data_IF_803149459798
#
_entry.id   IF_803149459798
#
_cell.length_a   1.000
_cell.length_b   1.000
_cell.length_c   1.000
_cell.angle_alpha   90.00
_cell.angle_beta   90.00
_cell.angle_gamma   90.00
#
_symmetry.space_group_name_H-M   'P 1'
#
loop_
_entity.id
_entity.type
_entity.pdbx_description
1 polymer ?
#
# COMPACT_ATOMS: atom_id res chain seq x y z
N UNK A 1 -1.00 -6.92 11.94
CA UNK A 1 0.23 -7.72 11.61
C UNK A 1 -0.03 -8.38 10.20
N UNK A 2 0.68 -8.01 9.19
CA UNK A 2 0.91 -8.90 7.83
C UNK A 2 2.56 -9.75 7.39
N UNK A 3 1.83 -11.00 7.28
CA UNK A 3 3.10 -11.72 7.11
C UNK A 3 2.96 -12.45 5.38
N UNK A 4 3.09 -11.36 4.14
CA UNK A 4 3.14 -11.76 3.00
C UNK A 4 3.89 -12.67 2.48
N UNK A 5 3.38 -13.26 1.98
CA UNK A 5 4.24 -14.76 1.55
C UNK A 5 3.95 -14.84 -0.39
N UNK A 6 2.60 -14.36 -0.61
CA UNK A 6 2.24 -14.07 -2.26
C UNK A 6 1.42 -12.82 -1.98
N UNK A 7 1.69 -12.26 -3.42
CA UNK A 7 1.07 -11.01 -3.72
C UNK A 7 -0.24 -10.85 -3.42
N UNK A 8 -0.54 -10.24 -3.09
CA UNK A 8 -1.98 -9.89 -2.92
C UNK A 8 -2.88 -8.83 -4.08
N UNK A 9 -3.68 -8.91 -4.00
CA UNK A 9 -4.47 -8.04 -5.51
C UNK A 9 -4.10 -6.65 -5.02
N UNK A 10 -3.58 -5.81 -6.57
CA UNK A 10 -3.89 -4.69 -6.94
C UNK A 10 -5.54 -3.91 -6.59
N UNK A 11 -4.86 -2.89 -5.84
CA UNK A 11 -6.58 -2.56 -5.25
C UNK A 11 -6.05 -1.05 -5.26
N UNK A 12 -7.31 -0.37 -5.09
CA UNK A 12 -7.52 1.06 -4.75
C UNK A 12 -8.72 1.07 -3.59
N UNK A 13 -9.05 2.13 -2.91
CA UNK A 13 -9.85 2.35 -1.87
C UNK A 13 -10.85 3.91 -2.19
N UNK A 14 -11.93 3.61 -2.78
CA UNK A 14 -13.05 4.60 -2.74
C UNK A 14 -12.39 5.65 -1.32
N UNK A 15 -12.71 7.32 -1.83
CA UNK A 15 -13.05 8.19 -1.37
C UNK A 15 -14.55 8.29 -0.13
N UNK A 16 -14.40 8.90 0.54
CA UNK A 16 -15.50 8.93 1.68
C UNK A 16 -16.71 9.61 0.70
N UNK A 17 -16.78 10.09 -0.59
CA UNK A 17 -17.93 10.67 -1.10
C UNK A 17 -18.28 9.19 -1.97
N UNK A 18 -17.24 8.88 -3.21
CA UNK A 18 -17.32 8.29 -3.86
C UNK A 18 -18.11 6.54 -2.74
N UNK A 19 -17.41 6.25 -1.66
CA UNK A 19 -17.78 5.10 -0.86
C UNK A 19 -18.93 5.06 -0.26
N UNK A 20 -19.60 6.14 -0.29
CA UNK A 20 -21.50 6.43 0.41
C UNK A 20 -22.24 6.16 -0.88
N UNK A 21 -22.12 6.54 -2.15
CA UNK A 21 -22.35 6.36 -3.63
C UNK A 21 -22.59 5.02 -3.48
N UNK A 22 -21.43 4.80 -3.78
CA UNK A 22 -21.19 3.07 -3.95
C UNK A 22 -21.84 1.82 -3.13
N UNK A 23 -21.59 2.28 -1.99
CA UNK A 23 -22.67 1.65 -0.96
C UNK A 23 -24.24 1.55 -1.33
N UNK A 24 -24.65 2.86 -1.75
CA UNK A 24 -26.53 2.90 -1.81
C UNK A 24 -26.29 1.94 -3.05
N UNK A 25 -25.76 2.41 -4.18
CA UNK A 25 -25.87 1.75 -5.65
C UNK A 25 -25.74 0.41 -5.44
N UNK A 26 -24.40 -0.10 -5.23
CA UNK A 26 -23.94 -1.29 -5.21
C UNK A 26 -23.99 -2.27 -3.68
N UNK A 27 -24.78 -2.45 -2.36
CA UNK A 27 -24.41 -2.63 -1.00
C UNK A 27 -23.90 -4.50 -0.84
N UNK A 28 -24.03 -4.63 -2.42
CA UNK A 28 -23.35 -6.19 -2.05
C UNK A 28 -21.82 -6.78 -2.44
N UNK A 29 -21.28 -4.98 -3.30
CA UNK A 29 -20.22 -5.03 -3.77
C UNK A 29 -19.50 -4.18 -2.94
N UNK A 30 -19.60 -3.41 -2.33
CA UNK A 30 -19.32 -2.61 -1.23
C UNK A 30 -20.20 -1.92 0.03
N UNK A 31 -19.69 -2.44 1.08
CA UNK A 31 -19.48 -3.03 2.33
C UNK A 31 -20.21 -1.81 3.12
N UNK A 32 -19.65 -0.90 2.89
CA UNK A 32 -19.68 0.62 4.10
C UNK A 32 -19.67 1.93 3.24
N UNK A 33 -20.32 2.72 3.97
CA UNK A 33 -20.21 4.00 2.78
C UNK A 33 -18.53 5.00 3.90
N UNK A 34 -17.62 3.98 4.29
CA UNK A 34 -16.36 4.92 4.55
C UNK A 34 -15.64 4.27 3.64
N UNK A 35 -14.47 5.53 3.58
CA UNK A 35 -13.08 5.59 2.97
C UNK A 35 -12.42 4.42 4.15
N UNK A 36 -11.06 4.25 3.20
CA UNK A 36 -9.94 3.04 3.33
C UNK A 36 -8.41 3.91 3.66
N UNK A 37 -8.09 5.06 4.26
CA UNK A 37 -7.01 5.02 4.62
C UNK A 37 -5.98 3.91 5.20
N UNK A 38 -5.00 4.04 4.72
CA UNK A 38 -4.04 2.72 4.92
C UNK A 38 -2.72 3.22 4.81
N UNK A 39 -1.88 2.38 6.04
CA UNK A 39 -0.21 2.75 6.17
C UNK A 39 0.36 1.23 6.35
N UNK A 40 1.19 0.82 5.63
CA UNK A 40 2.06 -0.03 6.23
C UNK A 40 3.42 -0.08 6.61
N UNK A 41 3.98 -0.23 7.70
CA UNK A 41 5.24 -0.09 8.32
C UNK A 41 5.76 -1.08 8.26
N UNK A 42 6.72 -1.58 7.66
CA UNK A 42 7.83 -2.63 7.24
C UNK A 42 8.54 -2.89 8.25
N UNK A 43 8.91 -4.09 8.73
CA UNK A 43 9.15 -5.15 9.96
C UNK A 43 10.26 -6.00 8.88
N UNK A 44 9.85 -6.18 7.93
CA UNK A 44 11.44 -6.66 7.29
C UNK A 44 11.64 -6.00 6.15
N UNK A 45 12.33 -6.33 5.50
CA UNK A 45 12.21 -5.51 3.51
C UNK A 45 10.87 -5.89 2.99
N UNK A 46 9.88 -4.74 2.74
CA UNK A 46 8.78 -4.77 2.21
C UNK A 46 8.38 -4.60 0.89
N UNK A 47 8.22 -5.08 -0.18
CA UNK A 47 7.77 -4.98 -1.19
C UNK A 47 6.65 -4.79 -1.49
N UNK A 48 6.38 -3.26 -2.18
CA UNK A 48 5.05 -3.35 -2.91
C UNK A 48 5.13 -2.73 -4.11
N UNK A 49 3.66 -2.68 -4.82
CA UNK A 49 3.30 -1.65 -6.16
C UNK A 49 2.55 -0.53 -5.34
N UNK A 50 2.67 0.76 -5.64
CA UNK A 50 1.81 2.06 -5.26
C UNK A 50 2.07 2.96 -5.84
N UNK A 51 1.35 3.96 -6.43
CA UNK A 51 0.67 4.86 -7.32
C UNK A 51 1.54 4.50 -9.03
N UNK A 52 1.10 5.56 -9.67
CA UNK A 52 1.47 5.32 -10.93
C UNK A 52 2.67 5.81 -11.40
N UNK A 53 3.54 5.09 -12.10
CA UNK A 53 5.00 5.97 -12.41
C UNK A 53 4.65 7.30 -13.27
N UNK A 54 6.61 7.74 -13.16
CA UNK A 54 6.25 8.87 -13.62
C UNK A 54 5.91 8.76 -15.59
N UNK A 55 5.59 10.31 -16.50
CA UNK A 55 5.40 9.76 -17.79
C UNK A 55 6.22 9.47 -18.50
N UNK A 56 7.53 9.78 -18.18
CA UNK A 56 9.03 9.39 -18.21
C UNK A 56 9.21 7.91 -18.42
N UNK A 57 9.05 7.25 -17.35
CA UNK A 57 8.90 6.04 -17.70
C UNK A 57 7.73 4.82 -17.71
N UNK A 58 6.81 5.53 -18.11
CA UNK A 58 6.07 4.90 -18.19
C UNK A 58 5.76 5.28 -20.10
N UNK A 59 6.70 6.49 -20.90
CA UNK A 59 6.46 6.24 -22.34
C UNK A 59 7.88 4.90 -22.14
N UNK A 60 8.89 5.38 -21.93
CA UNK A 60 9.83 4.02 -21.73
C UNK A 60 9.50 2.88 -21.49
N UNK A 61 8.05 2.20 -20.79
CA UNK A 61 7.61 0.72 -20.80
C UNK A 61 6.49 0.71 -22.22
N UNK A 62 5.82 1.74 -22.61
CA UNK A 62 5.46 1.83 -23.95
C UNK A 62 6.34 1.00 -25.04
N UNK A 63 7.60 1.79 -25.51
CA UNK A 63 8.31 1.64 -25.96
C UNK A 63 8.98 0.41 -25.86
N UNK A 64 9.81 -0.14 -24.61
CA UNK A 64 10.46 -1.40 -24.29
C UNK A 64 9.56 -2.41 -24.01
N UNK A 65 8.40 -2.44 -23.79
CA UNK A 65 7.24 -3.59 -23.73
C UNK A 65 6.08 -3.82 -24.93
N UNK A 66 6.37 -4.27 -26.26
CA UNK A 66 5.54 -4.45 -27.03
C UNK A 66 4.50 -5.07 -26.67
N UNK A 67 4.39 -5.95 -25.52
CA UNK A 67 3.19 -7.01 -25.39
C UNK A 67 2.43 -5.50 -24.51
N UNK A 68 2.57 -4.64 -24.34
CA UNK A 68 1.53 -3.87 -23.70
C UNK A 68 0.77 -2.91 -24.70
N UNK A 69 1.54 -2.46 -25.62
CA UNK A 69 1.23 -1.80 -27.05
C UNK A 69 0.31 -2.73 -27.64
N UNK A 70 0.11 -4.18 -27.94
CA UNK A 70 -0.32 -4.87 -28.24
C UNK A 70 -1.61 -5.28 -27.60
N UNK A 71 -1.77 -4.66 -26.55
CA UNK A 71 -3.34 -4.74 -25.34
C UNK A 71 -3.82 -3.46 -25.45
N UNK A 72 -3.19 -2.24 -24.78
CA UNK A 72 -3.80 -0.86 -25.47
C UNK A 72 -3.97 -0.57 -26.48
N UNK A 73 -3.42 -0.87 -27.90
CA UNK A 73 -3.38 -0.71 -29.17
C UNK A 73 -2.54 0.87 -29.08
N UNK A 74 -2.33 0.72 -30.54
CA UNK A 74 -0.76 1.98 -31.19
C UNK A 74 -1.72 3.53 -30.49
N UNK A 75 -3.25 3.44 -31.03
CA UNK A 75 -4.21 5.61 -30.99
C UNK A 75 -3.69 5.76 -29.07
N UNK A 76 -3.72 5.05 -28.01
CA UNK A 76 -3.78 4.83 -26.85
C UNK A 76 -2.17 5.01 -26.82
N UNK A 77 -1.19 4.52 -27.16
CA UNK A 77 -0.24 4.30 -26.85
C UNK A 77 0.60 5.52 -27.16
N UNK A 78 0.29 5.93 -28.73
CA UNK A 78 0.96 7.48 -29.15
C UNK A 78 0.04 8.51 -28.80
N UNK A 79 -1.06 8.83 -27.36
CA UNK A 79 -1.57 9.39 -27.06
C UNK A 79 -0.46 10.00 -25.61
N UNK A 80 -0.12 8.60 -24.76
CA UNK A 80 0.73 9.18 -24.35
C UNK A 80 2.31 9.73 -24.53
N UNK A 81 2.64 8.88 -25.40
CA UNK A 81 4.29 8.75 -26.43
C UNK A 81 4.54 10.49 -26.64
N UNK A 82 3.30 10.98 -27.56
CA UNK A 82 3.45 12.35 -27.70
C UNK A 82 2.72 13.84 -27.06
N UNK A 83 2.95 13.36 -25.44
CA UNK A 83 2.53 13.83 -24.19
C UNK A 83 4.27 15.03 -24.56
N UNK A 84 4.11 16.40 -24.39
CA UNK A 84 5.46 16.85 -24.44
C UNK A 84 5.83 17.57 -22.78
N UNK A 85 6.65 18.01 -22.28
CA UNK A 85 7.09 18.16 -20.88
C UNK A 85 6.12 20.02 -21.12
N UNK A 86 5.65 20.91 -21.57
CA UNK A 86 4.64 21.95 -21.85
C UNK A 86 3.46 21.36 -21.50
N UNK A 87 2.68 20.35 -21.55
CA UNK A 87 1.32 19.57 -21.30
C UNK A 87 0.81 19.92 -20.09
N UNK A 88 -0.20 20.39 -19.97
CA UNK A 88 -0.76 20.35 -18.66
C UNK A 88 -1.37 18.90 -18.02
N UNK A 89 -1.46 18.68 -16.64
CA UNK A 89 -1.06 17.83 -15.63
C UNK A 89 -2.72 17.53 -16.21
N UNK A 90 -3.63 17.64 -16.46
CA UNK A 90 -5.12 17.39 -17.13
C UNK A 90 -5.12 16.65 -18.39
N UNK A 91 -4.22 16.97 -19.62
CA UNK A 91 -3.70 15.87 -20.41
C UNK A 91 -3.15 14.51 -20.22
N UNK A 92 -2.21 14.87 -19.04
CA UNK A 92 -1.47 13.72 -18.54
C UNK A 92 -2.05 12.76 -18.38
N UNK A 93 -2.70 13.51 -17.42
CA UNK A 93 -3.96 12.27 -16.50
C UNK A 93 -4.84 11.62 -17.41
N UNK A 94 -5.50 12.26 -18.40
CA UNK A 94 -6.47 11.66 -19.50
C UNK A 94 -5.54 10.86 -20.13
N UNK A 95 -4.47 10.74 -21.13
CA UNK A 95 -3.80 9.91 -21.69
C UNK A 95 -3.55 8.80 -20.56
N UNK A 96 -3.38 9.10 -19.40
CA UNK A 96 -2.66 7.46 -18.34
C UNK A 96 -3.73 7.41 -18.19
N UNK A 97 -5.37 7.71 -18.62
CA UNK A 97 -6.56 7.43 -17.95
C UNK A 97 -7.11 6.68 -18.87
N UNK A 98 -6.81 6.82 -20.23
CA UNK A 98 -7.15 6.17 -21.31
C UNK A 98 -6.42 4.95 -21.67
N UNK A 99 -5.14 4.89 -21.55
CA UNK A 99 -3.98 3.84 -21.85
C UNK A 99 -4.75 2.51 -20.75
N UNK A 100 -4.72 3.43 -19.57
CA UNK A 100 -5.11 2.12 -18.54
C UNK A 100 -6.21 1.53 -18.34
N UNK A 101 -7.57 2.36 -18.86
CA UNK A 101 -8.45 1.70 -19.29
C UNK A 101 -8.84 0.73 -20.51
N UNK A 102 -7.76 1.05 -21.47
CA UNK A 102 -7.63 0.01 -22.51
C UNK A 102 -7.15 -1.28 -22.09
N UNK A 103 -6.00 -1.31 -21.05
CA UNK A 103 -5.14 -1.87 -20.36
C UNK A 103 -6.27 -3.11 -19.71
N UNK A 104 -6.87 -2.72 -19.01
CA UNK A 104 -7.63 -3.03 -17.57
C UNK A 104 -8.91 -3.84 -18.47
N UNK A 105 -9.57 -3.32 -19.52
CA UNK A 105 -10.95 -3.85 -20.28
C UNK A 105 -9.98 -4.58 -21.51
N UNK A 106 -8.85 -5.00 -21.58
CA UNK A 106 -8.26 -6.29 -22.01
C UNK A 106 -9.22 -7.48 -21.55
N UNK A 107 -9.39 -8.55 -22.89
CA UNK A 107 -10.21 -9.56 -22.54
C UNK A 107 -9.13 -10.44 -21.74
N UNK A 108 -9.60 -11.58 -21.03
CA UNK A 108 -8.61 -12.28 -20.54
C UNK A 108 -7.59 -13.26 -21.30
N UNK A 109 -8.18 -13.76 -23.05
CA UNK A 109 -7.66 -14.24 -23.53
C UNK A 109 -6.51 -13.41 -24.38
N UNK A 110 -6.60 -12.33 -24.41
CA UNK A 110 -5.98 -11.29 -24.80
C UNK A 110 -4.38 -11.29 -24.15
N UNK A 111 -5.39 -10.53 -22.58
CA UNK A 111 -3.98 -10.81 -21.47
C UNK A 111 -2.88 -11.97 -21.15
N UNK A 112 -3.76 -13.28 -21.15
CA UNK A 112 -2.79 -14.96 -21.21
C UNK A 112 -2.03 -14.43 -22.55
N UNK A 113 -2.71 -14.10 -23.89
CA UNK A 113 -1.43 -14.58 -24.79
C UNK A 113 -0.18 -13.31 -24.88
N UNK A 114 -0.11 -11.99 -24.10
CA UNK A 114 0.53 -11.11 -24.35
C UNK A 114 1.23 -11.07 -23.38
N UNK A 115 0.90 -12.14 -21.87
CA UNK A 115 1.98 -12.23 -20.82
C UNK A 115 2.48 -13.26 -21.17
N UNK A 116 1.93 -14.83 -21.93
CA UNK A 116 2.70 -15.88 -22.53
C UNK A 116 3.86 -15.41 -23.18
N UNK A 117 3.82 -14.27 -24.56
CA UNK A 117 4.69 -13.49 -25.22
C UNK A 117 5.43 -12.87 -24.23
N UNK A 118 5.26 -12.00 -23.60
CA UNK A 118 6.27 -11.54 -22.99
C UNK A 118 7.04 -12.60 -21.65
N UNK A 119 6.57 -13.40 -21.20
CA UNK A 119 7.23 -14.15 -20.13
C UNK A 119 8.32 -14.71 -21.36
N UNK A 120 8.26 -15.26 -22.69
CA UNK A 120 8.82 -16.40 -23.62
C UNK A 120 9.95 -14.99 -24.14
N UNK A 121 9.58 -13.43 -24.21
CA UNK A 121 10.59 -12.62 -24.78
C UNK A 121 11.77 -12.87 -23.53
N UNK A 122 11.18 -12.12 -22.35
CA UNK A 122 12.10 -11.71 -21.34
C UNK A 122 12.88 -13.22 -20.54
N UNK A 123 12.26 -14.57 -21.03
CA UNK A 123 13.00 -15.82 -20.78
C UNK A 123 14.24 -15.86 -21.64
N UNK A 124 14.18 -15.06 -23.01
CA UNK A 124 15.33 -15.29 -24.06
C UNK A 124 16.61 -14.47 -23.71
N UNK A 125 15.61 -12.86 -23.00
CA UNK A 125 16.54 -11.85 -22.64
C UNK A 125 17.37 -11.96 -21.69
N UNK A 126 16.98 -12.79 -21.04
CA UNK A 126 17.59 -12.94 -19.87
C UNK A 126 19.09 -13.51 -19.88
N UNK A 127 19.16 -14.58 -20.73
CA UNK A 127 20.36 -15.30 -21.08
C UNK A 127 21.23 -14.17 -22.13
N UNK A 128 20.48 -13.30 -22.14
CA UNK A 128 21.98 -11.72 -23.15
C UNK A 128 22.45 -10.92 -22.64
N UNK A 129 21.40 -10.54 -21.57
CA UNK A 129 21.20 -8.98 -20.32
C UNK A 129 20.77 -9.40 -18.98
N UNK A 130 21.11 -8.37 -18.43
CA UNK A 130 20.32 -8.45 -16.92
C UNK A 130 19.03 -8.12 -17.36
N UNK A 131 17.94 -8.79 -16.80
CA UNK A 131 16.60 -8.07 -16.41
C UNK A 131 16.66 -6.99 -15.43
N UNK A 132 15.67 -6.10 -15.83
CA UNK A 132 15.41 -4.98 -15.09
C UNK A 132 14.49 -5.35 -13.80
N UNK A 133 14.44 -4.41 -12.34
CA UNK A 133 13.68 -5.42 -11.37
C UNK A 133 11.80 -5.15 -11.58
N UNK A 134 11.67 -4.43 -12.73
CA UNK A 134 9.86 -4.27 -12.94
C UNK A 134 10.00 -5.79 -13.92
N UNK A 135 11.11 -6.97 -14.77
CA UNK A 135 11.10 -7.56 -15.29
C UNK A 135 10.91 -8.79 -14.72
N UNK A 136 11.97 -8.68 -13.62
CA UNK A 136 11.75 -9.74 -12.83
C UNK A 136 10.52 -9.94 -12.23
N UNK A 137 10.29 -9.04 -11.42
CA UNK A 137 8.90 -8.49 -10.39
C UNK A 137 7.55 -9.35 -11.82
N UNK A 138 7.70 -9.22 -13.12
CA UNK A 138 6.29 -9.22 -13.83
C UNK A 138 6.43 -11.17 -13.66
N UNK A 139 7.78 -11.23 -14.50
CA UNK A 139 7.70 -12.87 -14.07
C UNK A 139 7.58 -13.59 -12.87
N UNK A 140 7.99 -13.29 -11.54
CA UNK A 140 7.59 -13.67 -10.31
C UNK A 140 6.32 -13.89 -10.02
N UNK A 141 5.41 -12.21 -10.80
CA UNK A 141 3.88 -12.53 -10.73
C UNK A 141 3.00 -13.52 -11.32
N UNK A 142 3.51 -13.86 -12.68
CA UNK A 142 3.18 -14.53 -13.53
C UNK A 142 3.57 -16.28 -12.65
N UNK A 143 4.23 -16.47 -12.39
CA UNK A 143 4.52 -17.66 -11.53
C UNK A 143 3.02 -17.44 -10.46
N UNK A 144 2.61 -16.66 -9.74
CA UNK A 144 1.79 -16.56 -8.55
C UNK A 144 0.23 -16.43 -9.52
N UNK A 145 0.08 -15.63 -10.36
CA UNK A 145 -1.05 -15.23 -10.72
C UNK A 145 -1.06 -15.44 -12.64
N UNK A 146 -0.85 -16.84 -12.84
CA UNK A 146 -0.56 -17.02 -14.29
C UNK A 146 -1.64 -16.47 -15.30
N UNK A 147 -0.92 -15.41 -16.02
CA UNK A 147 -2.55 -14.37 -17.64
C UNK A 147 -3.10 -14.04 -16.57
N UNK A 148 -2.43 -13.39 -14.92
CA UNK A 148 -3.60 -12.08 -14.76
C UNK A 148 -3.35 -10.92 -15.62
N UNK A 149 -3.93 -9.84 -15.65
CA UNK A 149 -3.80 -8.66 -15.90
C UNK A 149 -3.24 -7.53 -15.57
N UNK A 150 -3.12 -7.97 -13.67
CA UNK A 150 -2.26 -7.38 -12.99
C UNK A 150 -0.50 -7.89 -12.92
N UNK A 151 -0.49 -8.93 -13.69
CA UNK A 151 1.05 -9.38 -13.89
C UNK A 151 1.87 -7.96 -15.04
N UNK A 152 0.81 -7.72 -15.82
CA UNK A 152 1.71 -6.83 -16.68
C UNK A 152 1.45 -5.72 -16.33
N UNK A 153 0.07 -5.58 -15.73
CA UNK A 153 -0.29 -3.70 -14.88
C UNK A 153 0.62 -3.35 -14.15
N UNK A 154 1.48 -4.75 -13.42
CA UNK A 154 3.18 -3.67 -12.56
C UNK A 154 3.80 -2.68 -13.37
N UNK A 155 4.13 -2.96 -14.48
CA UNK A 155 5.01 -2.07 -15.25
C UNK A 155 4.44 -0.66 -15.06
N UNK A 156 2.94 -0.24 -14.66
CA UNK A 156 2.34 0.92 -15.12
C UNK A 156 2.73 1.52 -13.36
N UNK A 157 2.93 1.16 -12.16
CA UNK A 157 2.96 1.10 -11.06
C UNK A 157 4.73 1.24 -10.13
N UNK A 158 4.79 2.32 -9.16
CA UNK A 158 6.40 2.38 -8.92
C UNK A 158 6.45 1.16 -8.06
N UNK A 159 7.73 -0.04 -8.18
CA UNK A 159 7.64 -0.88 -7.45
C UNK A 159 8.43 -0.54 -6.55
N UNK A 160 7.91 -0.18 -5.20
CA UNK A 160 8.32 0.07 -3.88
C UNK A 160 9.35 -1.15 -2.82
N UNK A 161 10.45 -0.28 -2.46
CA UNK A 161 10.66 -1.42 -1.73
C UNK A 161 11.02 -0.24 0.06
N UNK A 162 10.58 -0.91 1.04
CA UNK A 162 10.88 -0.40 2.51
C UNK A 162 11.88 -1.07 3.51
N UNK A 163 13.19 -0.39 3.75
CA UNK A 163 13.50 -0.87 4.84
C UNK A 163 12.73 -0.76 5.87
N UNK A 164 13.30 -2.38 6.85
CA UNK A 164 12.88 -2.14 8.17
C UNK A 164 12.24 -1.18 9.30
N UNK A 165 11.25 -0.33 9.45
CA UNK A 165 11.38 0.91 9.74
C UNK A 165 10.73 2.52 9.11
N UNK A 166 10.88 1.76 7.85
CA UNK A 166 10.42 2.68 6.59
C UNK A 166 8.74 2.34 6.86
N UNK A 167 7.98 3.05 6.47
CA UNK A 167 6.22 2.93 6.41
C UNK A 167 5.93 3.83 4.85
N UNK A 168 4.84 3.34 4.16
CA UNK A 168 3.70 3.14 2.92
C UNK A 168 2.88 4.56 3.30
N UNK A 169 2.25 5.13 3.29
CA UNK A 169 1.40 5.27 4.10
C UNK A 169 0.17 5.30 2.44
N UNK A 170 -1.12 4.90 2.05
CA UNK A 170 -2.06 4.91 0.57
C UNK A 170 -3.26 5.86 0.98
N UNK A 171 -3.01 6.43 0.27
CA UNK A 171 -4.50 7.47 -0.16
C UNK A 171 -5.89 6.92 -0.87
N UNK A 172 -6.77 7.49 -0.98
CA UNK A 172 -7.92 7.03 -1.33
C UNK A 172 -7.50 7.13 -2.82
N UNK A 173 -8.45 6.66 -3.41
CA UNK A 173 -7.92 6.47 -5.11
C UNK A 173 -6.75 6.15 -5.50
N UNK A 174 -6.02 5.67 -4.95
CA UNK A 174 -4.32 5.95 -5.36
C UNK A 174 -4.49 3.88 -5.35
N UNK A 175 -3.85 3.24 -6.39
CA UNK A 175 -3.40 1.89 -7.22
C UNK A 175 -2.48 1.49 -6.32
N UNK A 176 -2.37 -0.05 -5.49
CA UNK A 176 -1.40 -0.30 -4.96
C UNK A 176 -1.58 -2.11 -4.41
N UNK A 177 -0.73 -2.80 -3.76
CA UNK A 177 -0.45 -4.26 -3.91
C UNK A 177 0.45 -3.94 -2.87
N UNK A 178 0.28 -5.22 -1.94
CA UNK A 178 1.36 -5.51 -1.07
C UNK A 178 2.30 -6.77 -1.68
N UNK A 179 3.47 -6.97 -1.83
CA UNK A 179 4.01 -7.92 -2.62
C UNK A 179 4.53 -9.13 -2.32
N UNK A 180 5.45 -8.95 -0.98
CA UNK A 180 6.07 -10.06 -0.12
C UNK A 180 6.55 -9.04 1.19
N UNK A 181 6.98 -9.24 2.41
CA UNK A 181 7.53 -9.00 3.17
C UNK A 181 6.63 -9.18 4.63
N UNK A 182 6.97 -8.72 6.00
CA UNK A 182 6.31 -8.11 6.93
C UNK A 182 6.16 -7.04 7.40
N UNK A 183 5.05 -6.63 7.80
CA UNK A 183 4.61 -5.15 8.17
C UNK A 183 3.43 -5.14 9.55
N UNK A 184 3.60 -4.23 10.01
CA UNK A 184 2.52 -3.54 10.88
C UNK A 184 1.31 -2.48 9.84
N UNK A 185 0.85 -3.39 9.67
CA UNK A 185 -0.71 -2.23 8.80
C UNK A 185 -1.45 -1.94 9.89
N UNK A 186 -1.56 -0.42 9.42
CA UNK A 186 -3.04 0.05 10.39
C UNK A 186 -4.03 0.94 9.48
N UNK A 187 -5.38 0.95 9.59
CA UNK A 187 -6.16 1.28 8.42
C UNK A 187 -7.70 1.64 9.04
N UNK A 188 -8.41 3.06 8.31
CA UNK A 188 -9.47 3.00 8.79
C UNK A 188 -10.45 1.86 8.72
N UNK A 189 -11.74 1.86 9.36
CA UNK A 189 -12.49 0.60 9.49
C UNK A 189 -13.42 0.83 7.82
N UNK A 190 -13.01 0.06 7.04
CA UNK A 190 -13.95 -0.22 5.89
C UNK A 190 -13.49 -1.55 5.46
N UNK A 191 -14.34 -2.07 4.62
CA UNK A 191 -14.24 -3.40 3.67
C UNK A 191 -14.48 -3.08 1.74
N UNK A 192 -14.25 -1.81 1.94
CA UNK A 192 -14.42 -1.29 0.29
C UNK A 192 -13.29 -1.35 -0.16
N UNK A 193 -13.04 -2.13 -1.45
CA UNK A 193 -11.92 -2.40 -2.03
C UNK A 193 -12.66 -2.75 -3.45
N UNK A 194 -11.38 -1.79 -4.50
CA UNK A 194 -11.78 -2.15 -5.57
C UNK A 194 -10.45 -2.75 -6.76
N UNK A 195 -10.58 -3.74 -7.24
CA UNK A 195 -9.88 -4.91 -7.57
C UNK A 195 -9.31 -4.55 -9.00
N UNK A 196 -7.93 -4.60 -9.41
CA UNK A 196 -7.18 -4.22 -10.29
C UNK A 196 -6.65 -5.56 -11.11
N UNK A 197 -6.24 -6.36 -10.77
CA UNK A 197 -5.51 -7.56 -10.71
C UNK A 197 -5.04 -8.49 -9.78
N UNK A 198 -4.18 -9.21 -9.99
CA UNK A 198 -3.34 -10.30 -9.42
C UNK A 198 -4.67 -11.14 -7.98
N UNK A 199 -6.06 -11.50 -8.80
CA UNK A 199 -6.95 -11.91 -8.09
C UNK A 199 -7.39 -12.84 -8.54
N UNK A 200 -8.41 -13.48 -8.18
CA UNK A 200 -9.64 -14.43 -8.94
C UNK A 200 -10.56 -13.88 -8.32
N UNK A 201 -10.84 -12.86 -8.25
CA UNK A 201 -11.99 -12.38 -7.47
C UNK A 201 -12.48 -10.87 -8.54
N UNK A 202 -13.80 -10.45 -8.63
CA UNK A 202 -14.76 -9.90 -9.60
C UNK A 202 -14.03 -8.57 -9.32
N UNK A 203 -13.55 -7.60 -10.54
CA UNK A 203 -12.72 -6.41 -11.07
C UNK A 203 -13.83 -5.56 -11.31
N UNK A 204 -14.60 -4.89 -10.40
CA UNK A 204 -15.56 -3.41 -11.14
C UNK A 204 -14.68 -2.16 -12.12
N UNK A 205 -14.09 -2.80 -12.71
CA UNK A 205 -13.38 -2.13 -14.25
C UNK A 205 -13.43 -0.37 -14.35
N UNK A 206 -15.37 0.01 -14.37
CA UNK A 206 -15.58 0.72 -14.79
C UNK A 206 -15.05 1.86 -13.37
N UNK A 207 -15.63 1.29 -12.24
CA UNK A 207 -15.62 1.85 -10.76
C UNK A 207 -14.12 2.35 -11.05
N UNK A 208 -13.37 1.41 -11.48
CA UNK A 208 -11.91 1.46 -10.75
C UNK A 208 -11.13 2.78 -11.81
N UNK A 209 -11.32 2.54 -13.08
CA UNK A 209 -11.23 3.51 -13.78
C UNK A 209 -11.42 5.11 -13.83
N UNK A 210 -12.75 4.91 -13.35
CA UNK A 210 -13.27 6.61 -13.02
C UNK A 210 -12.91 7.17 -11.83
N UNK A 211 -12.46 6.44 -10.77
CA UNK A 211 -12.24 6.70 -9.13
C UNK A 211 -10.74 7.26 -9.21
N UNK A 212 -9.56 6.91 -9.99
CA UNK A 212 -8.22 6.52 -9.69
C UNK A 212 -7.74 8.12 -9.88
N UNK A 213 -7.10 8.94 -8.99
CA UNK A 213 -6.99 9.81 -8.95
C UNK A 213 -5.39 10.13 -10.33
N UNK A 214 -4.73 8.74 -10.88
CA UNK A 214 -4.02 9.19 -11.68
C UNK A 214 -2.73 10.01 -11.95
N UNK A 215 -2.76 10.25 -10.62
CA UNK A 215 -1.15 11.23 -9.70
C UNK A 215 0.16 10.46 -10.09
N UNK A 216 0.79 10.56 -10.44
CA UNK A 216 2.39 9.78 -11.17
C UNK A 216 3.23 10.47 -10.04
N UNK A 217 4.20 9.50 -10.05
CA UNK A 217 5.43 9.81 -9.03
C UNK A 217 5.57 9.02 -7.99
N UNK A 218 6.39 8.70 -7.41
CA UNK A 218 6.97 8.14 -6.52
C UNK A 218 6.54 8.26 -5.36
N UNK A 219 6.04 7.46 -4.68
CA UNK A 219 4.78 7.69 -3.27
C UNK A 219 6.06 8.58 -2.39
N UNK A 220 5.24 8.97 -1.58
CA UNK A 220 6.69 9.36 0.13
C UNK A 220 6.56 8.23 0.70
N UNK A 221 8.05 8.10 1.34
CA UNK A 221 8.25 7.21 2.32
C UNK A 221 8.66 7.72 3.73
N UNK A 222 7.74 7.54 4.45
CA UNK A 222 7.49 8.07 5.94
C UNK A 222 8.78 6.87 6.65
N UNK A 223 10.11 8.00 7.19
CA UNK A 223 10.65 7.32 8.20
C UNK A 223 10.22 7.27 10.02
N UNK A 224 9.11 8.15 10.10
CA UNK A 224 8.81 8.47 11.65
C UNK A 224 9.88 9.59 12.03
N UNK A 225 9.09 9.77 13.13
CA UNK A 225 10.54 10.98 14.00
C UNK A 225 10.23 10.46 15.54
N UNK A 226 11.03 10.75 16.02
CA UNK A 226 11.34 10.25 17.58
C UNK A 226 10.70 11.23 18.55
N UNK A 227 9.78 10.73 19.39
CA UNK A 227 9.29 11.24 20.30
C UNK A 227 10.15 11.12 21.64
N UNK A 228 10.78 9.51 22.31
CA UNK A 228 12.01 9.82 23.31
C UNK A 228 12.99 9.20 22.47
N UNK A 229 13.50 8.74 23.23
CA UNK A 229 14.87 7.78 22.80
C UNK A 229 14.33 6.09 22.30
N UNK A 230 13.36 6.06 22.21
CA UNK A 230 12.70 4.31 22.58
C UNK A 230 11.72 4.38 21.77
N UNK A 231 11.21 5.45 21.55
CA UNK A 231 9.62 5.43 20.38
C UNK A 231 9.82 6.58 19.03
N UNK A 232 9.56 6.11 17.99
CA UNK A 232 9.24 6.33 17.00
C UNK A 232 8.22 6.65 16.38
N UNK A 233 7.80 7.69 16.41
CA UNK A 233 6.19 8.47 15.56
C UNK A 233 6.05 8.04 14.23
N UNK A 234 4.71 7.63 13.89
CA UNK A 234 4.42 7.86 12.37
C UNK A 234 3.42 8.30 12.02
N UNK A 235 2.98 9.71 11.49
CA UNK A 235 2.20 10.50 10.81
C UNK A 235 2.00 10.37 9.94
N UNK A 236 0.57 9.65 9.05
CA UNK A 236 0.22 9.99 7.94
C UNK A 236 -0.51 10.92 7.65
N UNK A 237 -0.60 11.50 6.68
CA UNK A 237 -1.28 12.60 6.14
C UNK A 237 -3.08 12.51 6.25
N UNK A 238 -3.70 12.12 7.36
CA UNK A 238 -5.01 11.49 7.36
C UNK A 238 -5.44 11.82 8.97
N UNK A 239 -6.52 11.76 9.70
CA UNK A 239 -7.04 11.80 10.99
C UNK A 239 -7.40 10.86 11.39
N UNK A 240 -7.35 9.08 11.01
CA UNK A 240 -7.92 8.11 11.48
C UNK A 240 -7.00 7.28 12.54
N UNK A 241 -5.41 7.45 11.91
CA UNK A 241 -5.25 6.69 13.19
C UNK A 241 -3.38 7.50 12.98
N UNK A 242 -2.33 6.84 14.07
CA UNK A 242 -0.93 7.21 13.82
C UNK A 242 -0.53 5.64 14.59
N UNK A 243 0.82 5.31 14.31
CA UNK A 243 1.61 4.19 14.38
C UNK A 243 2.75 4.93 15.47
N UNK A 244 3.10 4.20 16.66
CA UNK A 244 4.27 4.31 17.54
C UNK A 244 4.98 3.03 17.15
N UNK A 245 6.54 2.53 17.12
CA UNK A 245 7.47 2.00 16.79
C UNK A 245 8.07 2.09 18.19
N UNK A 246 8.31 1.06 19.17
CA UNK A 246 8.79 0.92 20.49
C UNK A 246 10.14 0.08 20.31
N UNK A 247 11.04 0.29 20.51
CA UNK A 247 12.35 -0.71 20.86
C UNK A 247 13.08 -0.11 21.96
N UNK A 248 12.38 -1.05 23.00
CA UNK A 248 13.25 -1.08 24.46
C UNK A 248 14.14 -1.92 24.83
N UNK A 249 15.61 -1.86 24.97
CA UNK A 249 17.04 -2.43 25.22
C UNK A 249 16.54 -2.83 26.29
N UNK A 250 17.37 -4.09 27.06
CA UNK A 250 17.64 -5.04 28.37
C UNK A 250 17.64 -3.29 29.50
N UNK A 251 16.66 -3.62 30.38
CA UNK A 251 16.90 -2.80 31.90
C UNK A 251 16.24 -1.73 31.58
N UNK A 252 16.05 -1.39 30.21
CA UNK A 252 14.94 0.10 30.01
C UNK A 252 13.80 0.07 30.98
N UNK A 253 12.82 1.64 30.43
CA UNK A 253 11.96 1.81 30.78
C UNK A 253 11.41 2.96 29.83
N UNK A 254 10.54 2.80 29.52
CA UNK A 254 9.95 4.30 28.55
C UNK A 254 8.36 4.26 29.19
N UNK A 255 8.06 5.58 29.01
CA UNK A 255 6.61 6.50 29.18
C UNK A 255 5.52 6.54 27.81
N UNK A 256 4.57 6.02 27.66
CA UNK A 256 3.61 6.57 26.65
C UNK A 256 2.30 7.43 27.40
N UNK A 257 2.95 8.51 27.27
CA UNK A 257 1.83 9.46 28.31
C UNK A 257 0.47 9.57 27.67
N UNK A 258 -0.62 9.91 28.63
CA UNK A 258 -1.84 9.89 28.22
C UNK A 258 -2.72 10.47 27.19
N UNK A 259 -3.31 9.93 26.11
CA UNK A 259 -3.20 10.77 25.30
C UNK A 259 -5.33 10.77 25.03
N UNK A 260 -5.60 11.83 23.96
CA UNK A 260 -7.23 11.98 24.09
C UNK A 260 -7.93 10.65 23.22
N UNK A 261 -7.35 9.81 23.19
CA UNK A 261 -7.97 8.71 21.97
C UNK A 261 -7.59 7.36 22.60
N UNK A 262 -8.66 6.15 22.40
CA UNK A 262 -8.05 4.97 22.83
C UNK A 262 -6.53 4.25 21.44
N UNK A 263 -6.27 3.62 22.25
CA UNK A 263 -4.64 2.63 21.56
C UNK A 263 -4.62 1.30 21.62
N UNK A 264 -4.86 0.48 21.00
CA UNK A 264 -4.13 -0.60 20.57
C UNK A 264 -2.46 -1.01 20.77
N UNK A 265 -1.96 -1.83 21.91
CA UNK A 265 -0.20 -1.82 21.68
C UNK A 265 -0.75 -3.44 21.84
N UNK A 266 0.85 -3.99 20.76
CA UNK A 266 0.95 -4.87 20.21
C UNK A 266 2.33 -5.17 20.85
N UNK A 267 2.42 -6.24 21.25
CA UNK A 267 3.70 -6.98 21.58
C UNK A 267 4.87 -7.58 20.65
N UNK A 268 5.29 -7.44 19.95
CA UNK A 268 6.01 -8.23 18.37
C UNK A 268 6.93 -8.99 18.79
N UNK A 269 8.06 -8.58 19.93
CA UNK A 269 8.81 -9.37 20.48
C UNK A 269 9.77 -9.04 21.75
N UNK A 270 9.61 -10.16 22.42
CA UNK A 270 9.93 -10.44 23.35
C UNK A 270 9.15 -10.44 24.92
N UNK A 271 9.61 -9.52 26.31
CA UNK A 271 8.90 -9.61 27.02
C UNK A 271 8.63 -8.41 28.08
N UNK A 272 7.82 -8.02 28.37
CA UNK A 272 7.79 -6.70 29.27
C UNK A 272 7.02 -6.76 30.38
N UNK A 273 6.77 -5.30 31.46
CA UNK A 273 5.93 -5.20 32.51
C UNK A 273 5.23 -3.97 31.82
N UNK A 274 3.91 -4.27 31.64
CA UNK A 274 2.94 -2.40 31.91
C UNK A 274 2.63 -2.42 32.74
N UNK A 275 2.62 -1.09 33.24
CA UNK A 275 2.28 -0.46 34.54
C UNK A 275 1.33 0.58 34.60
N UNK A 276 0.00 0.74 34.72
CA UNK A 276 -1.07 1.60 34.96
C UNK A 276 -1.18 1.95 36.14
N UNK A 277 -0.81 3.20 36.86
CA UNK A 277 -1.24 3.29 38.03
C UNK A 277 -0.91 2.41 39.02
N UNK A 278 -1.29 1.62 40.20
CA UNK A 278 -0.90 0.51 40.64
C UNK A 278 -0.63 -1.02 40.06
N UNK A 279 -1.87 -0.83 39.00
CA UNK A 279 -1.57 -2.34 38.57
C UNK A 279 -0.44 -2.59 37.23
N UNK A 280 0.03 -3.69 37.81
CA UNK A 280 1.03 -4.51 36.97
C UNK A 280 0.44 -5.38 36.06
N UNK A 281 1.16 -5.17 34.74
CA UNK A 281 0.62 -6.91 33.72
C UNK A 281 2.00 -7.35 32.89
N UNK A 282 2.55 -8.36 33.06
CA UNK A 282 3.56 -9.07 32.30
C UNK A 282 3.14 -9.40 31.09
N UNK A 283 4.00 -8.85 29.98
CA UNK A 283 3.33 -9.32 28.90
C UNK A 283 4.48 -10.06 27.79
N UNK A 284 4.14 -10.74 26.51
CA UNK A 284 5.04 -11.46 25.69
C UNK A 284 4.66 -11.62 24.48
N UNK A 285 5.61 -11.76 23.38
CA UNK A 285 5.17 -12.02 22.22
C UNK A 285 4.06 -12.28 22.02
N UNK A 286 3.18 -11.83 20.72
CA UNK A 286 2.06 -11.79 20.43
C UNK A 286 0.51 -11.30 21.52
N UNK A 287 1.09 -11.00 22.42
CA UNK A 287 0.35 -10.00 23.72
C UNK A 287 -0.57 -8.56 22.68
N UNK A 288 -1.49 -8.52 22.88
CA UNK A 288 -2.31 -7.48 22.57
C UNK A 288 -3.02 -6.85 23.67
N UNK A 289 -3.33 -5.57 24.03
CA UNK A 289 -3.32 -4.43 24.95
C UNK A 289 -4.39 -3.58 24.15
N UNK A 290 -5.61 -3.36 25.30
CA UNK A 290 -6.00 -1.70 24.62
C UNK A 290 -6.30 -1.48 26.14
N UNK A 291 -5.49 0.26 25.74
CA UNK A 291 -5.91 1.43 26.62
C UNK A 291 -7.07 2.27 26.23
N UNK A 292 -8.12 2.81 26.97
CA UNK A 292 -8.89 3.38 27.11
C UNK A 292 -8.03 4.97 27.07
N UNK A 293 -8.48 6.10 26.44
CA UNK A 293 -8.29 7.49 26.50
C UNK A 293 -7.84 8.05 27.58
N UNK A 294 -7.00 8.99 27.78
CA UNK A 294 -6.29 9.53 29.13
C UNK A 294 -5.60 8.23 29.69
N UNK A 295 -5.22 7.59 29.25
CA UNK A 295 -4.21 6.39 30.22
C UNK A 295 -2.53 6.49 29.59
N UNK A 296 -1.80 6.56 31.36
CA UNK A 296 -0.28 6.84 30.85
C UNK A 296 -0.30 5.16 30.94
N UNK A 297 0.88 5.05 30.47
CA UNK A 297 1.61 3.65 31.08
C UNK A 297 2.98 3.67 30.76
N UNK A 298 3.70 3.01 31.71
CA UNK A 298 4.80 2.86 31.58
C UNK A 298 4.80 1.73 31.28
N UNK A 299 6.06 1.35 30.44
CA UNK A 299 6.68 0.38 30.21
C UNK A 299 7.73 0.01 30.79
N UNK A 300 8.45 -1.26 31.10
CA UNK A 300 9.94 -1.92 31.53
C UNK A 300 10.21 -3.36 31.13
N UNK A 301 11.47 -3.59 30.48
CA UNK A 301 11.69 -5.13 30.26
C UNK A 301 13.12 -5.06 31.21
N UNK A 302 13.04 -6.46 31.59
CA UNK A 302 14.18 -7.22 31.93
C UNK A 302 14.80 -7.81 30.59
N UNK A 303 14.65 -7.81 29.35
CA UNK A 303 15.05 -8.26 28.48
C UNK A 303 14.90 -7.63 27.06
N UNK A 304 14.53 -7.75 25.76
CA UNK A 304 14.51 -6.93 24.66
C UNK A 304 12.95 -6.82 24.92
N UNK A 305 12.76 -6.11 24.58
CA UNK A 305 10.98 -5.41 24.36
C UNK A 305 10.77 -4.52 23.11
N UNK A 306 10.56 -4.95 21.74
CA UNK A 306 9.57 -4.66 20.95
C UNK A 306 8.43 -4.49 20.69
N UNK A 307 7.52 -3.46 20.46
CA UNK A 307 6.46 -3.05 20.51
C UNK A 307 5.61 -2.01 19.28
N UNK A 308 4.44 -2.15 19.33
CA UNK A 308 3.68 -0.90 18.25
C UNK A 308 2.44 -0.59 19.24
N UNK A 309 2.39 0.40 18.75
CA UNK A 309 0.98 1.01 19.29
C UNK A 309 0.93 2.35 18.20
N UNK A 310 -1.15 1.26 18.14
CA UNK A 310 -1.76 1.96 17.03
C UNK A 310 -2.93 3.37 17.73
N UNK A 311 -2.95 4.31 17.76
CA UNK A 311 -3.79 4.84 18.24
C UNK A 311 -4.67 6.28 17.37
N UNK A 312 -5.58 7.17 17.56
CA UNK A 312 -6.21 8.25 16.91
C UNK A 312 -4.97 8.85 16.53
N UNK A 313 -4.71 8.90 15.21
CA UNK A 313 -3.97 10.69 14.75
C UNK A 313 -4.38 12.01 15.48
N UNK A 314 -3.01 12.30 16.10
CA UNK A 314 -2.73 13.22 16.93
C UNK A 314 -3.71 15.03 15.73
N UNK A 315 -3.68 14.81 14.76
CA UNK A 315 -4.55 15.91 13.89
C UNK A 315 -5.55 15.91 14.57
N UNK A 316 -6.55 14.82 14.52
CA UNK A 316 -7.88 14.47 14.80
C UNK A 316 -8.61 15.83 15.64
N UNK A 317 -7.39 15.61 16.68
CA UNK A 317 -7.88 16.73 18.07
C UNK A 317 -7.53 18.24 17.80
N UNK A 318 -6.51 18.37 17.03
CA UNK A 318 -6.60 19.90 16.86
C UNK A 318 -7.42 20.23 15.79
N UNK A 319 -8.43 19.38 14.84
CA UNK A 319 -9.23 20.09 13.73
C UNK A 319 -10.45 20.26 15.00
N UNK A 320 -10.49 19.71 16.25
CA UNK A 320 -11.60 19.72 17.21
C UNK A 320 -11.57 21.04 18.20
N UNK A 321 -10.84 21.94 17.72
CA UNK A 321 -10.33 23.33 18.27
C UNK A 321 -10.37 24.98 17.47
#
# INVERSE_FOLDING_TARGET
VLSVAKALSIQAHPDKELAKELFKLKPNLYKDGNHKPEMALAITEFRALCGFITLEELKGVLVDIPEIVELVGNASAKQVLDIDKQDGAEKVKYALRSVFTQLMSASKEMATKSIAKLKSRLHVESQLRCLTEKEQLVLHLEKQYPGDIGVISAFFFNYVKLNPGEALYLGANEPHAYLSGECIECMATSDNVVRAGLTPKHRDIQTLCSMLTYKQGYPDILKGFPLSPYITRYLPPFEEFEVDCCILPKGASTVFPAIPGPSIFLVFLGKGRFRIGSREDIVTEGDVLFAPSNTEITITTSSELQLYRAGVNSRFFHTAL
#
